data_IF_237350675565
#
_entry.id   IF_237350675565
#
_cell.length_a   1.000
_cell.length_b   1.000
_cell.length_c   1.000
_cell.angle_alpha   90.00
_cell.angle_beta   90.00
_cell.angle_gamma   90.00
#
_symmetry.space_group_name_H-M   'P 1'
#
loop_
_entity.id
_entity.type
_entity.pdbx_description
1 polymer ?
#
# COMPACT_ATOMS: atom_id res chain seq x y z
N UNK A 1 -12.11 26.30 -2.23
CA UNK A 1 -12.21 26.82 -0.73
C UNK A 1 -11.63 25.84 0.17
N UNK A 2 -10.94 24.73 -0.38
CA UNK A 2 -10.09 23.68 0.52
C UNK A 2 -8.39 24.00 0.68
N UNK A 3 -8.52 24.58 -0.22
CA UNK A 3 -6.95 24.83 -0.54
C UNK A 3 -6.60 25.80 0.69
N UNK A 4 -7.49 26.68 1.26
CA UNK A 4 -6.85 27.95 2.07
C UNK A 4 -7.01 27.09 3.59
N UNK A 5 -7.84 26.04 3.93
CA UNK A 5 -7.42 25.43 4.99
C UNK A 5 -6.73 24.66 5.51
N UNK A 6 -5.19 23.64 4.74
CA UNK A 6 -4.16 22.99 4.84
C UNK A 6 -3.34 23.80 4.58
N UNK A 7 -3.30 25.65 4.01
CA UNK A 7 -2.44 26.57 3.88
C UNK A 7 -2.12 27.04 5.10
N UNK A 8 -3.52 27.12 6.28
CA UNK A 8 -3.27 27.71 7.36
C UNK A 8 -3.30 26.41 8.64
N UNK A 9 -3.01 25.47 8.31
CA UNK A 9 -2.40 24.19 9.13
C UNK A 9 -0.79 24.60 8.73
N UNK A 10 -0.35 24.98 7.78
CA UNK A 10 0.78 24.61 7.35
C UNK A 10 1.74 25.85 7.16
N UNK A 11 0.66 27.46 7.05
CA UNK A 11 0.88 28.69 6.88
C UNK A 11 1.89 29.08 8.22
N UNK A 12 2.37 28.40 9.57
CA UNK A 12 3.03 28.55 10.80
C UNK A 12 4.76 28.04 10.43
N UNK A 13 5.12 27.18 9.46
CA UNK A 13 5.98 26.99 9.12
C UNK A 13 6.97 27.20 8.00
N UNK A 14 7.22 28.43 7.83
CA UNK A 14 8.04 28.52 5.95
C UNK A 14 9.07 27.20 5.39
N UNK A 15 8.39 26.58 4.95
CA UNK A 15 8.95 25.42 4.38
C UNK A 15 8.70 25.31 2.54
N UNK A 16 9.30 25.82 1.87
CA UNK A 16 8.72 25.17 0.49
C UNK A 16 9.81 24.26 -0.17
N UNK A 17 10.82 23.63 0.70
CA UNK A 17 11.13 22.15 0.45
C UNK A 17 11.15 21.08 0.04
N UNK A 18 9.78 20.75 0.47
CA UNK A 18 9.27 19.06 0.19
C UNK A 18 9.20 18.97 -0.93
N UNK A 19 8.91 19.63 -1.83
CA UNK A 19 8.09 19.33 -3.04
C UNK A 19 8.51 18.72 -4.38
N UNK A 20 10.44 19.08 -4.40
CA UNK A 20 11.07 19.18 -5.70
C UNK A 20 11.28 17.35 -5.68
N UNK A 21 11.20 16.15 -4.70
CA UNK A 21 11.64 15.24 -4.61
C UNK A 21 10.91 13.94 -4.78
N UNK A 22 9.15 14.40 -4.24
CA UNK A 22 7.92 13.64 -4.67
C UNK A 22 7.77 13.80 -6.29
N UNK A 23 8.27 15.30 -6.81
CA UNK A 23 8.14 15.80 -8.42
C UNK A 23 8.74 14.60 -9.37
N UNK A 24 10.09 14.18 -8.82
CA UNK A 24 10.81 13.24 -9.39
C UNK A 24 10.37 12.02 -10.14
N UNK A 25 9.78 11.04 -8.76
CA UNK A 25 9.29 9.96 -8.63
C UNK A 25 8.09 9.75 -9.79
N UNK A 26 7.02 10.98 -9.12
CA UNK A 26 5.75 11.23 -10.36
C UNK A 26 6.12 11.82 -11.69
N UNK A 27 6.87 12.28 -12.03
CA UNK A 27 7.39 12.67 -13.31
C UNK A 27 7.65 11.49 -13.92
N UNK A 28 8.35 10.91 -13.59
CA UNK A 28 8.85 9.43 -14.23
C UNK A 28 7.61 8.54 -14.58
N UNK A 29 6.70 8.32 -13.17
CA UNK A 29 5.39 7.28 -13.15
C UNK A 29 4.22 8.02 -14.46
N UNK A 30 4.38 9.64 -14.50
CA UNK A 30 3.23 10.41 -15.39
C UNK A 30 4.14 10.43 -17.00
N UNK A 31 5.43 10.24 -17.09
CA UNK A 31 6.42 10.35 -18.00
C UNK A 31 5.69 8.82 -18.72
N UNK A 32 6.26 7.35 -18.10
CA UNK A 32 5.73 6.47 -18.82
C UNK A 32 4.15 6.70 -19.39
N UNK A 33 3.16 6.86 -18.47
CA UNK A 33 1.85 7.21 -18.77
C UNK A 33 1.46 8.44 -20.14
N UNK A 34 2.04 9.14 -19.97
CA UNK A 34 1.57 10.10 -20.66
C UNK A 34 2.27 10.01 -22.39
N UNK A 35 3.58 8.51 -22.22
CA UNK A 35 3.84 8.95 -23.87
C UNK A 35 3.35 7.45 -24.70
N UNK A 36 2.31 7.24 -24.25
CA UNK A 36 1.21 5.66 -24.96
C UNK A 36 0.22 6.13 -24.92
N UNK A 37 -0.58 6.96 -25.95
CA UNK A 37 -2.13 6.36 -26.43
C UNK A 37 -2.08 5.08 -26.91
N UNK A 38 -2.70 4.21 -25.72
CA UNK A 38 -2.95 2.60 -25.58
C UNK A 38 -3.67 2.45 -27.52
N UNK A 39 -2.50 1.82 -27.73
CA UNK A 39 -3.53 1.02 -29.62
C UNK A 39 -3.91 0.18 -28.47
N UNK A 40 -5.16 -0.70 -29.29
CA UNK A 40 -6.34 -1.68 -28.63
C UNK A 40 -5.21 -2.96 -28.92
N UNK A 41 -4.32 -3.76 -28.69
CA UNK A 41 -3.77 -4.79 -28.76
C UNK A 41 -4.83 -5.87 -28.70
N UNK A 42 -4.56 -6.66 -29.79
CA UNK A 42 -5.28 -7.29 -30.18
C UNK A 42 -5.61 -9.07 -29.41
N UNK A 43 -6.76 -9.32 -29.07
CA UNK A 43 -6.78 -10.56 -28.22
C UNK A 43 -6.17 -11.61 -28.68
N UNK A 44 -5.04 -12.01 -27.74
CA UNK A 44 -4.39 -13.46 -28.61
C UNK A 44 -3.05 -13.89 -28.02
N UNK A 45 -2.22 -13.14 -27.62
CA UNK A 45 -1.03 -13.67 -26.88
C UNK A 45 -0.86 -13.09 -25.38
N UNK A 46 -1.29 -13.79 -24.19
CA UNK A 46 -0.32 -13.06 -23.01
C UNK A 46 1.02 -12.29 -23.52
N UNK A 47 0.75 -11.17 -23.17
CA UNK A 47 1.34 -10.07 -23.90
C UNK A 47 2.77 -9.79 -22.35
N UNK A 48 3.91 -10.90 -22.25
CA UNK A 48 5.11 -10.80 -21.18
C UNK A 48 5.51 -9.70 -20.77
N UNK A 49 5.17 -8.25 -21.63
CA UNK A 49 5.57 -6.85 -21.15
C UNK A 49 4.46 -6.10 -20.30
N UNK A 50 3.05 -7.00 -20.15
CA UNK A 50 1.91 -6.12 -19.14
C UNK A 50 2.67 -6.25 -17.86
N UNK A 51 2.95 -7.44 -17.68
CA UNK A 51 3.22 -7.91 -16.53
C UNK A 51 4.32 -7.12 -15.65
N UNK A 52 5.49 -7.02 -16.08
CA UNK A 52 6.61 -6.36 -15.72
C UNK A 52 6.06 -5.06 -15.64
N UNK A 53 5.63 -4.01 -16.64
CA UNK A 53 5.12 -2.48 -16.98
C UNK A 53 4.03 -2.73 -15.43
N UNK A 54 3.46 -3.26 -15.25
CA UNK A 54 2.59 -3.63 -13.69
C UNK A 54 3.57 -3.76 -12.66
N UNK A 55 4.51 -4.85 -12.80
CA UNK A 55 5.65 -4.97 -11.59
C UNK A 55 6.40 -3.74 -11.28
N UNK A 56 6.77 -2.77 -12.17
CA UNK A 56 7.68 -1.84 -12.39
C UNK A 56 7.00 -0.63 -11.76
N UNK A 57 5.69 -0.77 -11.46
CA UNK A 57 4.66 0.53 -11.30
C UNK A 57 4.73 -0.37 -9.66
N UNK A 58 4.30 -1.49 -9.24
CA UNK A 58 3.95 -1.32 -7.60
C UNK A 58 5.24 -1.35 -7.16
N UNK A 59 6.75 -1.53 -7.53
CA UNK A 59 8.24 -1.65 -6.93
C UNK A 59 8.22 -0.04 -6.95
N UNK A 60 8.04 0.85 -8.10
CA UNK A 60 8.52 2.23 -7.88
C UNK A 60 7.13 3.10 -6.64
N UNK A 61 6.10 2.20 -6.49
CA UNK A 61 5.00 3.21 -5.26
C UNK A 61 5.45 2.60 -3.96
N UNK A 62 6.51 1.27 -4.31
CA UNK A 62 6.46 0.92 -3.07
C UNK A 62 8.61 1.27 -2.49
N UNK A 63 8.74 2.31 -2.65
CA UNK A 63 9.98 2.42 -3.22
C UNK A 63 9.95 3.01 -1.75
N UNK A 64 9.36 3.45 -0.91
CA UNK A 64 9.05 3.67 0.74
C UNK A 64 9.46 2.68 1.39
N UNK A 65 8.78 1.57 0.77
CA UNK A 65 9.26 0.34 1.84
C UNK A 65 11.04 0.01 1.44
N UNK A 66 11.84 0.55 0.57
CA UNK A 66 12.95 0.24 0.60
C UNK A 66 14.18 1.37 1.40
N UNK A 67 13.39 2.60 1.40
CA UNK A 67 13.96 3.31 2.35
C UNK A 67 13.87 2.96 3.26
N UNK A 68 12.41 3.16 4.00
CA UNK A 68 12.44 2.45 5.19
C UNK A 68 13.27 1.35 6.00
N UNK A 69 13.49 0.32 4.87
CA UNK A 69 14.44 -0.93 5.04
C UNK A 69 15.77 -0.18 5.09
N UNK A 70 15.76 0.68 5.43
CA UNK A 70 16.93 1.36 5.39
C UNK A 70 18.52 1.28 4.30
N UNK A 71 17.95 1.03 2.89
CA UNK A 71 18.40 1.05 1.78
C UNK A 71 18.52 2.66 1.38
N UNK A 72 20.27 2.67 1.14
CA UNK A 72 20.91 3.91 0.25
C UNK A 72 20.63 3.89 -1.12
N UNK A 73 20.58 4.67 -1.92
CA UNK A 73 20.32 4.99 -3.20
C UNK A 73 21.05 4.04 -4.17
N UNK A 74 22.27 3.51 -4.08
CA UNK A 74 22.87 2.53 -4.89
C UNK A 74 22.43 1.15 -4.48
N UNK A 75 22.49 0.89 -2.95
CA UNK A 75 21.82 -0.34 -2.79
C UNK A 75 20.51 -0.90 -3.17
N UNK A 76 19.48 0.22 -3.06
CA UNK A 76 18.14 0.09 -4.07
C UNK A 76 18.41 0.07 -5.29
N UNK A 77 18.91 0.57 -5.99
CA UNK A 77 19.12 0.44 -7.51
C UNK A 77 19.51 -1.15 -7.47
N UNK A 78 20.49 -1.70 -6.64
CA UNK A 78 20.76 -3.22 -7.02
C UNK A 78 19.48 -4.36 -6.45
N UNK A 79 18.84 -3.26 -5.55
CA UNK A 79 17.80 -4.90 -5.40
C UNK A 79 16.78 -4.60 -6.49
N UNK A 80 16.44 -3.48 -6.78
CA UNK A 80 15.33 -3.00 -7.64
C UNK A 80 14.55 -4.37 -8.80
N UNK A 81 15.83 -4.73 -9.06
CA UNK A 81 15.55 -5.83 -10.65
C UNK A 81 14.83 -7.65 -10.02
N UNK A 82 15.12 -7.67 -8.27
CA UNK A 82 14.62 -8.60 -7.72
C UNK A 82 13.31 -8.61 -7.69
N UNK A 83 12.87 -7.61 -6.93
CA UNK A 83 11.76 -6.77 -6.58
C UNK A 83 10.87 -7.06 -7.91
N UNK A 84 11.17 -6.59 -9.06
CA UNK A 84 10.51 -6.41 -10.03
C UNK A 84 10.23 -7.78 -10.85
N UNK A 85 11.49 -8.70 -10.58
CA UNK A 85 11.10 -10.43 -10.95
C UNK A 85 10.14 -10.77 -9.79
N UNK A 86 10.20 -10.51 -8.56
CA UNK A 86 9.44 -11.46 -7.77
C UNK A 86 7.64 -10.99 -7.78
N UNK A 87 7.89 -9.54 -7.95
CA UNK A 87 6.29 -8.62 -8.35
C UNK A 87 5.57 -9.23 -9.20
N UNK A 88 6.48 -9.53 -10.52
CA UNK A 88 6.21 -9.80 -12.29
C UNK A 88 5.59 -11.03 -11.65
N UNK A 89 6.02 -12.53 -10.81
CA UNK A 89 5.36 -13.64 -10.55
C UNK A 89 4.22 -13.65 -9.94
N UNK A 90 3.92 -12.48 -8.74
CA UNK A 90 3.05 -12.42 -7.91
C UNK A 90 2.09 -11.71 -9.08
N UNK A 91 1.69 -10.69 -10.08
CA UNK A 91 0.67 -9.98 -11.38
C UNK A 91 0.46 -11.81 -12.30
N UNK A 92 1.41 -12.70 -12.20
CA UNK A 92 1.08 -13.71 -13.13
C UNK A 92 -0.02 -14.50 -12.27
N UNK A 93 0.43 -14.77 -11.06
CA UNK A 93 -0.62 -15.58 -10.36
C UNK A 93 -2.02 -14.13 -10.25
N UNK A 94 -1.41 -13.60 -9.93
CA UNK A 94 -3.37 -12.66 -10.44
C UNK A 94 -3.63 -12.85 -11.22
N UNK A 95 -3.25 -12.72 -13.01
CA UNK A 95 -3.97 -12.95 -14.27
C UNK A 95 -4.16 -14.03 -14.41
N UNK A 96 -3.50 -15.30 -13.52
CA UNK A 96 -3.86 -16.93 -13.46
C UNK A 96 -5.03 -16.81 -12.83
N UNK A 97 -5.68 -16.16 -12.03
CA UNK A 97 -6.71 -16.24 -11.09
C UNK A 97 -7.79 -15.44 -12.35
N UNK A 98 -7.48 -13.92 -12.53
CA UNK A 98 -8.73 -13.56 -13.66
C UNK A 98 -9.06 -14.74 -14.52
N UNK A 99 -8.31 -14.73 -15.23
CA UNK A 99 -8.38 -16.32 -16.14
C UNK A 99 -9.55 -17.47 -16.05
N UNK A 100 -9.37 -17.65 -14.51
CA UNK A 100 -9.53 -18.55 -13.60
C UNK A 100 -11.58 -18.29 -13.19
N UNK A 101 -11.45 -16.54 -12.88
CA UNK A 101 -12.25 -16.60 -12.77
C UNK A 101 -13.38 -16.41 -13.89
N UNK A 102 -13.01 -16.03 -14.97
CA UNK A 102 -13.59 -15.77 -16.36
C UNK A 102 -14.05 -16.83 -17.10
N UNK A 103 -13.37 -18.01 -16.43
CA UNK A 103 -13.80 -19.31 -16.85
C UNK A 103 -14.90 -19.70 -16.05
N UNK A 104 -15.24 -18.81 -14.65
CA UNK A 104 -16.25 -19.45 -13.78
C UNK A 104 -15.67 -20.84 -12.64
N UNK A 105 -14.65 -20.53 -12.65
CA UNK A 105 -13.73 -21.57 -11.97
C UNK A 105 -12.89 -20.59 -10.93
N UNK A 106 -12.84 -21.35 -9.31
CA UNK A 106 -11.91 -20.55 -8.22
C UNK A 106 -10.52 -20.56 -8.18
N UNK A 107 -9.98 -21.70 -9.05
CA UNK A 107 -8.88 -22.39 -8.88
C UNK A 107 -8.32 -22.47 -9.71
N UNK A 108 -7.03 -21.29 -9.64
CA UNK A 108 -6.19 -21.29 -10.63
C UNK A 108 -4.75 -22.38 -10.53
N UNK A 109 -4.29 -22.05 -11.69
CA UNK A 109 -2.54 -22.81 -11.74
C UNK A 109 -1.48 -22.44 -10.80
N UNK A 110 -1.44 -23.38 -10.26
CA UNK A 110 -0.19 -22.97 -8.80
C UNK A 110 0.85 -22.68 -9.64
N UNK A 111 1.32 -22.35 -10.53
CA UNK A 111 2.49 -22.38 -11.24
C UNK A 111 3.50 -21.40 -10.90
N UNK A 112 2.70 -20.20 -10.63
CA UNK A 112 3.00 -18.46 -9.86
C UNK A 112 3.59 -19.09 -9.04
N UNK A 113 2.87 -19.72 -8.14
CA UNK A 113 3.65 -20.07 -6.63
C UNK A 113 5.04 -20.87 -6.48
N UNK A 114 4.60 -21.54 -7.19
CA UNK A 114 6.36 -22.81 -7.20
C UNK A 114 7.09 -22.16 -7.74
N UNK A 115 6.98 -20.86 -8.57
CA UNK A 115 8.10 -20.32 -9.72
C UNK A 115 8.46 -19.06 -8.57
N UNK A 116 7.08 -18.44 -7.80
CA UNK A 116 7.70 -17.45 -6.37
C UNK A 116 8.71 -18.09 -5.53
N UNK A 117 8.30 -19.17 -5.02
CA UNK A 117 9.04 -20.15 -4.29
C UNK A 117 10.71 -20.47 -4.31
N UNK A 118 10.71 -20.76 -6.19
CA UNK A 118 11.95 -21.00 -6.52
C UNK A 118 12.69 -19.93 -6.69
N UNK A 119 12.19 -19.18 -6.55
CA UNK A 119 12.84 -17.93 -6.76
C UNK A 119 13.44 -16.96 -5.59
N UNK A 120 12.71 -16.81 -4.47
CA UNK A 120 13.04 -17.07 -3.38
C UNK A 120 14.28 -17.91 -3.12
N UNK A 121 13.89 -19.03 -3.06
CA UNK A 121 14.95 -20.40 -2.53
C UNK A 121 16.49 -19.87 -3.57
N UNK A 122 16.65 -19.63 -4.85
CA UNK A 122 17.82 -19.24 -5.94
C UNK A 122 18.36 -18.03 -4.85
N UNK A 123 17.82 -17.35 -4.85
CA UNK A 123 18.40 -16.12 -3.65
C UNK A 123 18.38 -15.88 -1.99
N UNK A 124 17.88 -17.47 -1.83
CA UNK A 124 18.35 -17.25 0.07
C UNK A 124 17.34 -16.53 0.87
N UNK A 125 16.14 -16.49 0.35
CA UNK A 125 15.26 -15.73 0.71
C UNK A 125 14.09 -16.34 1.50
N UNK A 126 13.95 -17.55 1.53
CA UNK A 126 12.78 -18.13 1.78
C UNK A 126 13.18 -18.17 3.78
N UNK A 127 12.13 -18.16 4.18
CA UNK A 127 11.95 -18.15 5.51
C UNK A 127 10.51 -17.88 6.12
N UNK A 128 10.37 -17.54 7.91
CA UNK A 128 9.06 -18.12 7.99
C UNK A 128 8.15 -16.82 7.79
N UNK A 129 8.39 -15.58 7.63
CA UNK A 129 7.92 -14.34 6.89
C UNK A 129 7.70 -14.09 5.64
N UNK A 130 8.75 -14.19 4.63
CA UNK A 130 8.36 -14.76 3.22
C UNK A 130 7.43 -15.58 3.25
N UNK A 131 7.53 -16.93 3.33
CA UNK A 131 6.67 -17.82 3.62
C UNK A 131 5.16 -17.87 3.70
N UNK A 132 5.05 -16.65 4.82
CA UNK A 132 3.64 -16.48 5.51
C UNK A 132 2.98 -15.08 4.39
N UNK A 133 3.78 -14.41 3.90
CA UNK A 133 3.35 -13.37 3.08
C UNK A 133 2.93 -14.57 1.84
N UNK A 134 3.69 -15.54 1.43
CA UNK A 134 3.41 -16.08 -0.15
C UNK A 134 1.70 -16.68 0.18
N UNK A 135 2.04 -17.29 1.57
CA UNK A 135 0.56 -18.12 2.22
C UNK A 135 -0.49 -17.01 1.88
N UNK A 136 -0.74 -15.94 2.52
CA UNK A 136 -1.63 -14.99 2.54
C UNK A 136 -1.60 -14.49 1.30
N UNK A 137 -1.33 -13.88 0.18
CA UNK A 137 -1.11 -13.70 -1.38
C UNK A 137 -2.21 -15.29 -1.76
N UNK A 138 -1.58 -16.48 -1.89
CA UNK A 138 -2.56 -17.62 -2.19
C UNK A 138 -4.08 -17.72 -1.77
N UNK A 139 -3.91 -17.36 0.19
CA UNK A 139 -5.72 -17.05 0.44
C UNK A 139 -6.36 -16.08 0.20
N UNK A 140 -5.35 -14.73 -0.29
CA UNK A 140 -6.37 -13.87 -0.83
C UNK A 140 -6.83 -13.79 -2.42
N UNK A 141 -5.79 -14.31 -3.22
CA UNK A 141 -6.65 -14.69 -4.56
C UNK A 141 -7.77 -16.00 -4.62
N UNK A 142 -7.18 -16.90 -3.86
CA UNK A 142 -8.66 -17.59 -3.82
C UNK A 142 -10.11 -17.35 -2.99
N UNK A 143 -9.90 -16.51 -1.85
CA UNK A 143 -10.96 -16.01 -1.00
C UNK A 143 -11.73 -14.67 -2.12
N UNK A 144 -10.95 -13.80 -2.93
CA UNK A 144 -11.65 -12.84 -3.98
C UNK A 144 -11.89 -13.52 -4.98
N UNK A 145 -11.60 -14.48 -5.43
CA UNK A 145 -12.00 -15.63 -6.63
C UNK A 145 -13.81 -16.16 -6.29
N UNK A 146 -13.59 -16.50 -4.74
CA UNK A 146 -15.00 -17.10 -4.70
C UNK A 146 -15.99 -15.99 -4.33
N UNK A 147 -15.62 -15.11 -3.86
CA UNK A 147 -16.64 -13.62 -3.11
C UNK A 147 -16.93 -13.35 -5.06
N UNK A 148 -16.06 -13.19 -5.85
CA UNK A 148 -16.60 -12.26 -7.18
C UNK A 148 -17.53 -13.65 -7.93
N UNK A 149 -17.26 -15.05 -8.06
CA UNK A 149 -17.90 -15.95 -8.68
C UNK A 149 -19.30 -15.72 -7.80
N UNK A 150 -19.59 -15.36 -6.76
CA UNK A 150 -20.66 -15.64 -5.85
C UNK A 150 -20.77 -16.76 -4.85
N UNK A 151 -19.28 -17.82 -4.44
CA UNK A 151 -19.61 -19.09 -3.84
C UNK A 151 -19.34 -18.69 -2.34
N UNK A 152 -19.16 -17.37 -2.38
CA UNK A 152 -19.11 -17.10 -0.61
C UNK A 152 -19.63 -15.83 -0.68
N UNK A 153 -21.03 -15.59 0.23
CA UNK A 153 -21.71 -14.21 0.41
C UNK A 153 -20.17 -12.97 0.89
N UNK A 154 -19.93 -11.81 0.89
CA UNK A 154 -19.74 -10.81 1.76
C UNK A 154 -20.14 -10.79 3.24
N UNK A 155 -19.46 -11.08 4.44
CA UNK A 155 -19.56 -10.60 5.50
C UNK A 155 -18.19 -10.07 6.05
N UNK A 156 -18.60 -9.67 7.28
CA UNK A 156 -17.90 -8.50 7.70
C UNK A 156 -16.57 -8.75 8.19
N UNK A 157 -16.40 -9.68 8.79
CA UNK A 157 -14.82 -10.80 9.04
C UNK A 157 -14.12 -11.39 7.97
N UNK A 158 -14.55 -11.44 6.79
CA UNK A 158 -13.73 -11.76 5.89
C UNK A 158 -13.74 -10.64 5.09
N UNK A 159 -14.18 -9.54 4.76
CA UNK A 159 -14.23 -8.61 4.20
C UNK A 159 -13.10 -7.42 4.79
N UNK A 160 -13.18 -7.89 6.18
CA UNK A 160 -12.04 -6.65 6.86
C UNK A 160 -10.40 -8.03 6.80
N UNK A 161 -10.59 -9.38 6.88
CA UNK A 161 -9.38 -10.11 6.65
C UNK A 161 -8.67 -9.99 5.01
N UNK A 162 -9.45 -9.71 4.02
CA UNK A 162 -9.27 -9.23 2.63
C UNK A 162 -8.68 -8.32 2.48
N UNK A 163 -9.45 -7.37 2.90
CA UNK A 163 -8.71 -5.78 3.07
C UNK A 163 -7.22 -5.73 3.76
N UNK A 164 -6.83 -6.67 4.62
CA UNK A 164 -5.48 -6.56 4.92
C UNK A 164 -4.71 -7.74 4.22
N UNK A 165 -5.10 -8.66 3.50
CA UNK A 165 -4.27 -10.10 2.67
C UNK A 165 -3.96 -9.30 1.22
N UNK A 166 -4.86 -8.08 0.76
CA UNK A 166 -4.72 -7.59 -0.27
C UNK A 166 -3.44 -6.80 -1.09
N UNK A 167 -2.97 -6.64 0.66
CA UNK A 167 -1.70 -6.33 0.39
C UNK A 167 -0.48 -7.01 0.64
N UNK A 168 -0.20 -8.46 0.86
CA UNK A 168 0.24 -9.25 1.11
C UNK A 168 1.69 -9.25 0.42
N UNK A 169 1.33 -8.90 -1.08
CA UNK A 169 2.42 -8.69 -2.05
C UNK A 169 3.45 -7.64 -1.41
N UNK A 170 3.26 -6.76 -0.73
CA UNK A 170 3.85 -5.45 -0.17
C UNK A 170 4.10 -6.34 0.71
N UNK A 171 3.93 -6.88 1.55
CA UNK A 171 4.03 -7.30 3.02
C UNK A 171 5.81 -8.68 2.50
N UNK A 172 5.29 -9.33 1.37
CA UNK A 172 6.43 -10.18 0.69
C UNK A 172 7.67 -8.92 0.18
N UNK A 173 7.46 -7.98 -0.15
CA UNK A 173 8.60 -7.55 -0.58
C UNK A 173 9.20 -6.89 0.29
N UNK A 174 8.68 -6.00 1.50
CA UNK A 174 9.02 -5.94 2.88
C UNK A 174 9.66 -7.12 3.63
N UNK A 175 9.37 -8.27 3.69
CA UNK A 175 10.11 -8.99 4.32
C UNK A 175 12.09 -9.74 3.62
N UNK A 176 11.55 -9.53 2.18
CA UNK A 176 12.24 -9.43 0.98
C UNK A 176 13.51 -8.82 1.48
N UNK A 177 13.33 -7.42 1.69
CA UNK A 177 14.18 -6.43 2.05
C UNK A 177 15.35 -6.67 2.93
N UNK A 178 14.06 -6.85 4.53
CA UNK A 178 14.68 -7.45 5.60
C UNK A 178 15.84 -8.55 5.71
N UNK A 179 15.61 -9.53 5.02
CA UNK A 179 16.17 -10.81 4.64
C UNK A 179 17.70 -10.47 3.85
N UNK A 180 17.49 -9.76 2.47
CA UNK A 180 18.83 -9.26 2.28
C UNK A 180 19.74 -8.81 2.78
N UNK A 181 18.77 -8.12 3.75
CA UNK A 181 20.22 -6.92 4.67
C UNK A 181 20.51 -7.51 5.76
N UNK A 182 20.26 -9.22 6.48
CA UNK A 182 19.90 -9.55 7.76
C UNK A 182 19.89 -8.97 8.68
N UNK A 183 18.73 -8.58 8.58
CA UNK A 183 17.31 -8.07 9.32
C UNK A 183 16.31 -8.44 9.78
N UNK A 184 15.83 -8.03 10.98
CA UNK A 184 14.21 -8.28 10.84
C UNK A 184 13.08 -6.91 10.85
N UNK A 185 12.11 -7.15 10.32
CA UNK A 185 11.47 -5.87 10.45
C UNK A 185 10.80 -5.32 12.07
N UNK A 186 10.95 -3.99 12.22
CA UNK A 186 10.69 -3.68 13.73
C UNK A 186 9.16 -4.21 13.91
N UNK A 187 8.84 -5.15 14.51
CA UNK A 187 7.20 -5.74 14.85
C UNK A 187 6.34 -4.84 14.55
N UNK A 188 6.17 -3.52 15.74
CA UNK A 188 5.41 -2.08 16.02
C UNK A 188 5.48 -1.77 14.35
N UNK A 189 6.55 -1.20 13.52
CA UNK A 189 6.27 -0.57 12.43
C UNK A 189 5.76 -1.25 11.45
N UNK A 190 5.47 -2.72 11.29
CA UNK A 190 5.12 -3.90 10.52
C UNK A 190 3.50 -4.05 10.79
N UNK A 191 2.92 -4.01 12.19
CA UNK A 191 1.92 -3.69 12.23
C UNK A 191 1.21 -2.70 11.82
N UNK A 192 1.61 -1.10 11.98
CA UNK A 192 1.45 0.25 11.56
C UNK A 192 0.87 0.07 10.16
N UNK A 193 1.99 -0.46 9.45
CA UNK A 193 2.03 -0.45 7.57
C UNK A 193 0.95 -1.55 7.75
N UNK A 194 0.69 -2.58 8.11
CA UNK A 194 -0.61 -3.34 7.78
C UNK A 194 -1.83 -2.80 7.83
N UNK A 195 -2.04 -2.02 8.84
CA UNK A 195 -3.65 -1.49 9.01
C UNK A 195 -3.17 0.05 8.27
N UNK A 196 -1.79 0.52 7.77
CA UNK A 196 -2.00 1.82 6.98
C UNK A 196 -2.55 1.51 5.38
N UNK A 197 -1.62 0.07 4.54
CA UNK A 197 -1.77 -0.24 3.74
C UNK A 197 -3.75 -0.98 3.33
N UNK A 198 -4.26 -1.55 4.37
CA UNK A 198 -5.49 -1.94 4.78
C UNK A 198 -6.17 -0.67 4.08
N UNK A 199 -6.13 0.62 5.18
CA UNK A 199 -6.96 1.74 4.71
C UNK A 199 -6.49 2.36 3.29
N UNK A 200 -5.16 2.24 2.69
CA UNK A 200 -5.46 2.52 1.74
C UNK A 200 -6.25 1.95 0.40
N UNK A 201 -6.54 0.77 0.79
CA UNK A 201 -7.08 -0.47 -0.37
C UNK A 201 -8.30 0.36 -0.26
N UNK A 202 -9.10 0.61 1.41
CA UNK A 202 -10.30 1.22 1.25
C UNK A 202 -10.43 2.30 -0.04
N UNK A 203 -9.39 3.23 0.61
CA UNK A 203 -9.44 4.73 -0.35
C UNK A 203 -9.23 4.53 -1.85
N UNK A 204 -8.42 3.39 -2.10
CA UNK A 204 -8.47 3.01 -3.60
C UNK A 204 -9.47 2.80 -4.05
N UNK A 205 -10.36 1.56 -3.50
CA UNK A 205 -11.70 1.45 -4.28
C UNK A 205 -12.99 2.47 -4.15
N UNK A 206 -12.88 3.67 -2.96
CA UNK A 206 -13.95 4.70 -3.17
C UNK A 206 -13.37 5.03 -4.24
N UNK A 207 -12.19 6.06 -4.86
CA UNK A 207 -12.11 6.45 -6.01
C UNK A 207 -11.77 5.94 -7.52
N UNK A 208 -11.94 4.46 -7.40
CA UNK A 208 -12.11 4.00 -8.77
C UNK A 208 -13.22 3.02 -8.89
N UNK A 209 -13.78 2.98 -7.80
CA UNK A 209 -15.65 2.31 -7.67
C UNK A 209 -15.88 2.25 -9.16
N UNK A 210 -16.60 3.25 -9.52
CA UNK A 210 -16.66 3.55 -11.13
C UNK A 210 -16.71 2.89 -12.24
N UNK A 211 -14.67 2.53 -12.51
CA UNK A 211 -14.40 2.06 -13.26
C UNK A 211 -14.39 0.56 -12.69
N UNK A 212 -14.23 0.53 -11.69
CA UNK A 212 -14.04 -1.42 -11.29
C UNK A 212 -15.69 -1.94 -11.28
N UNK A 213 -16.74 -1.18 -10.59
CA UNK A 213 -17.85 -1.08 -11.36
C UNK A 213 -18.26 -1.79 -12.74
N UNK A 214 -17.73 -0.98 -13.81
CA UNK A 214 -18.10 -1.22 -15.40
C UNK A 214 -17.21 -2.49 -15.48
N UNK A 215 -16.27 -2.71 -15.09
CA UNK A 215 -14.97 -3.92 -15.41
C UNK A 215 -15.77 -4.95 -14.99
N UNK A 216 -16.32 -5.22 -13.94
CA UNK A 216 -16.92 -6.32 -12.75
C UNK A 216 -15.60 -6.43 -11.94
N UNK A 217 -14.55 -5.81 -12.11
CA UNK A 217 -13.43 -5.92 -10.77
C UNK A 217 -13.60 -5.80 -9.35
N UNK A 218 -13.02 -6.55 -8.59
CA UNK A 218 -12.86 -6.54 -7.48
C UNK A 218 -13.19 -4.93 -6.94
N UNK A 219 -14.01 -4.95 -5.70
CA UNK A 219 -13.99 -3.51 -5.11
C UNK A 219 -14.67 -3.68 -3.68
N UNK A 220 -13.99 -3.01 -2.67
CA UNK A 220 -14.80 -3.39 -0.97
C UNK A 220 -15.99 -2.88 -1.22
N UNK A 221 -16.36 -1.28 -2.10
CA UNK A 221 -17.73 -0.77 -1.63
C UNK A 221 -18.67 -1.74 -3.18
N UNK A 222 -18.22 -1.96 -4.11
CA UNK A 222 -19.30 -2.78 -4.73
C UNK A 222 -19.65 -4.00 -4.06
N UNK A 223 -18.41 -4.95 -2.91
CA UNK A 223 -18.70 -5.78 -2.44
C UNK A 223 -20.41 -5.40 -0.81
N UNK A 224 -20.03 -4.50 -0.82
CA UNK A 224 -20.68 -3.43 1.08
C UNK A 224 -22.22 -3.37 -0.43
N UNK A 225 -22.02 -3.10 -1.38
CA UNK A 225 -23.39 -2.89 -2.03
C UNK A 225 -24.34 -3.89 -2.18
N UNK A 226 -23.44 -5.41 -2.71
CA UNK A 226 -23.97 -6.77 -2.97
C UNK A 226 -24.85 -7.20 -1.45
N UNK A 227 -24.06 -6.96 -0.47
CA UNK A 227 -24.51 -7.51 0.76
C UNK A 227 -25.56 -7.02 1.51
N UNK A 228 -25.56 -5.35 1.58
CA UNK A 228 -26.31 -4.78 2.33
C UNK A 228 -27.36 -3.55 1.73
N UNK A 229 -26.90 -3.64 0.11
CA UNK A 229 -27.93 -2.77 -0.96
C UNK A 229 -26.95 -1.35 -0.72
N UNK A 230 -27.51 -0.18 -1.42
CA UNK A 230 -26.44 0.97 -2.13
C UNK A 230 -26.79 1.79 -0.31
N UNK A 231 -28.32 1.88 0.17
CA UNK A 231 -28.45 2.96 1.39
C UNK A 231 -27.67 2.43 2.95
N UNK A 232 -27.16 0.67 2.71
CA UNK A 232 -26.42 0.06 3.45
C UNK A 232 -25.08 -0.03 3.63
N UNK A 233 -24.65 -0.25 2.63
CA UNK A 233 -23.39 0.06 1.91
C UNK A 233 -22.31 0.77 2.57
N UNK A 234 -22.17 2.58 2.21
CA UNK A 234 -21.92 3.12 3.00
C UNK A 234 -21.60 3.81 4.60
N UNK A 235 -22.51 2.42 5.21
CA UNK A 235 -22.45 2.43 6.84
C UNK A 235 -21.29 1.31 7.38
N UNK A 236 -21.64 0.09 6.27
CA UNK A 236 -20.64 -0.85 6.33
C UNK A 236 -19.71 -0.61 6.04
N UNK A 237 -19.32 -0.20 5.29
CA UNK A 237 -17.95 0.60 4.60
C UNK A 237 -17.37 1.28 5.94
N UNK A 238 -18.31 2.18 6.46
CA UNK A 238 -17.77 3.01 7.66
C UNK A 238 -17.62 2.14 8.97
N UNK A 239 -18.21 0.87 9.07
CA UNK A 239 -17.91 0.41 10.21
C UNK A 239 -16.50 -0.85 10.20
N UNK A 240 -16.21 -1.30 8.57
CA UNK A 240 -15.07 -1.83 8.50
C UNK A 240 -13.17 -1.12 8.51
N UNK A 241 -13.90 0.19 8.29
CA UNK A 241 -12.71 1.24 8.26
C UNK A 241 -12.89 1.69 9.46
N UNK A 242 -13.87 1.74 10.51
CA UNK A 242 -13.46 1.67 12.22
C UNK A 242 -12.70 0.72 12.87
N UNK A 243 -13.44 -0.51 12.31
CA UNK A 243 -12.06 -1.79 12.89
C UNK A 243 -11.00 -1.74 12.49
N UNK A 244 -10.13 -1.12 11.53
CA UNK A 244 -8.86 -1.06 11.12
C UNK A 244 -8.30 0.65 11.87
N UNK A 245 -9.03 1.36 11.58
CA UNK A 245 -8.55 2.63 12.41
C UNK A 245 -8.68 2.50 14.01
N UNK A 246 -9.58 2.06 14.60
CA UNK A 246 -9.24 1.83 16.51
C UNK A 246 -8.20 0.75 16.53
N UNK A 247 -7.84 -0.32 16.31
CA UNK A 247 -6.33 -1.07 16.74
C UNK A 247 -5.59 -0.23 15.93
N UNK A 248 -4.95 0.66 14.92
CA UNK A 248 -4.19 1.35 14.24
C UNK A 248 -3.93 2.97 15.33
N UNK A 249 -5.12 3.43 15.44
CA UNK A 249 -4.67 4.28 16.58
C UNK A 249 -4.59 3.91 17.95
N UNK A 250 -4.55 2.41 18.41
CA UNK A 250 -3.81 2.04 19.57
C UNK A 250 -2.55 2.15 19.52
N UNK A 251 -2.16 1.49 18.29
CA UNK A 251 -0.30 1.09 18.12
C UNK A 251 0.06 2.56 18.07
N UNK A 252 -0.62 3.83 17.29
CA UNK A 252 0.04 5.01 17.19
C UNK A 252 0.03 5.59 18.31
N UNK A 253 -0.94 5.31 19.36
CA UNK A 253 -0.60 6.25 20.52
C UNK A 253 0.50 5.47 21.85
N UNK A 254 0.65 3.87 21.36
CA UNK A 254 1.86 3.18 22.21
C UNK A 254 3.17 3.50 21.22
N UNK A 255 3.44 3.56 20.08
CA UNK A 255 4.95 3.47 19.56
C UNK A 255 5.70 4.55 20.07
N UNK A 256 6.64 4.36 19.96
CA UNK A 256 8.01 5.60 19.64
C UNK A 256 8.07 6.14 18.63
N UNK A 257 8.83 7.20 18.49
CA UNK A 257 8.99 8.25 17.58
C UNK A 257 9.40 8.07 16.49
N UNK A 258 10.50 7.11 16.45
CA UNK A 258 10.81 6.08 15.60
C UNK A 258 10.11 5.88 14.51
N UNK A 259 9.27 5.04 15.62
CA UNK A 259 8.59 4.16 14.73
C UNK A 259 7.25 5.19 14.09
N UNK A 260 7.06 6.25 14.69
CA UNK A 260 5.82 7.03 14.14
C UNK A 260 6.70 8.33 13.13
N UNK A 261 7.60 8.52 13.23
CA UNK A 261 8.49 8.89 11.80
C UNK A 261 8.45 8.18 10.54
N UNK A 262 8.96 7.14 10.46
CA UNK A 262 9.01 5.85 9.83
C UNK A 262 7.56 5.83 8.99
N UNK A 263 6.44 5.56 9.58
CA UNK A 263 5.34 5.41 9.09
C UNK A 263 4.76 6.68 8.26
N UNK A 264 5.15 7.77 9.04
CA UNK A 264 4.73 8.94 8.23
C UNK A 264 5.47 9.12 7.01
N UNK A 265 6.68 8.94 6.74
CA UNK A 265 7.83 8.74 5.55
C UNK A 265 6.73 8.03 4.92
N UNK A 266 6.05 6.63 5.12
CA UNK A 266 5.56 5.65 4.46
C UNK A 266 4.16 6.22 3.59
N UNK A 267 3.49 7.17 4.74
CA UNK A 267 2.16 7.24 4.56
C UNK A 267 2.40 9.03 3.25
N UNK A 268 3.02 9.63 3.40
CA UNK A 268 3.58 11.22 2.35
C UNK A 268 4.50 10.66 1.29
N UNK A 269 4.78 8.98 1.20
CA UNK A 269 5.59 8.56 -0.28
C UNK A 269 4.21 8.13 -0.88
N UNK A 270 3.06 7.40 -0.66
CA UNK A 270 2.46 6.79 -1.18
C UNK A 270 1.38 7.74 -1.43
N UNK A 271 0.96 8.68 -0.62
CA UNK A 271 0.48 9.99 -0.87
C UNK A 271 0.85 10.79 -2.08
N UNK A 272 2.04 11.27 -2.41
CA UNK A 272 2.84 11.69 -3.51
C UNK A 272 2.39 11.25 -4.83
N UNK A 273 2.18 9.38 -5.04
CA UNK A 273 1.78 8.60 -5.96
C UNK A 273 0.68 9.47 -6.50
N UNK A 274 -0.32 9.76 -5.93
CA UNK A 274 -1.14 10.39 -7.06
C UNK A 274 -2.97 10.20 -6.01
N UNK A 275 -3.02 9.42 -5.29
CA UNK A 275 -3.88 9.14 -3.89
C UNK A 275 -4.70 10.36 -3.65
N UNK A 276 -3.59 11.53 -2.85
CA UNK A 276 -4.19 12.85 -2.11
C UNK A 276 -4.86 12.35 -1.06
N UNK A 277 -5.41 10.80 -0.91
CA UNK A 277 -5.77 10.15 0.52
C UNK A 277 -4.83 10.45 2.23
N UNK A 278 -4.05 11.16 2.17
CA UNK A 278 -3.18 11.18 3.24
C UNK A 278 -4.29 12.44 4.44
N UNK A 279 -4.69 13.34 3.52
CA UNK A 279 -5.00 14.32 4.49
C UNK A 279 -6.88 13.53 5.11
N UNK A 280 -7.56 12.60 4.49
CA UNK A 280 -8.78 12.42 4.33
C UNK A 280 -8.60 11.28 5.26
N UNK A 281 -7.31 10.24 5.54
CA UNK A 281 -7.35 8.99 6.38
C UNK A 281 -6.48 9.84 7.55
N UNK A 282 -6.15 10.66 7.71
CA UNK A 282 -5.57 11.51 9.35
C UNK A 282 -6.96 12.07 9.45
N UNK A 283 -7.87 12.68 8.80
CA UNK A 283 -8.67 12.94 9.55
C UNK A 283 -9.97 12.01 10.36
N UNK A 284 -9.52 10.62 9.78
CA UNK A 284 -10.38 9.78 10.38
C UNK A 284 -9.58 8.78 11.63
N UNK A 285 -8.35 9.36 11.83
CA UNK A 285 -7.70 9.25 13.31
C UNK A 285 -8.16 10.39 14.68
N UNK A 286 -8.47 9.95 15.91
CA UNK A 286 -9.06 10.39 16.62
C UNK A 286 -8.09 11.44 17.18
N UNK A 287 -8.66 12.94 17.47
CA UNK A 287 -7.63 14.13 17.74
C UNK A 287 -6.40 14.38 18.15
N UNK A 288 -6.08 12.97 19.03
CA UNK A 288 -5.26 13.20 19.90
C UNK A 288 -4.05 12.20 19.01
N UNK A 289 -4.59 11.23 18.56
CA UNK A 289 -3.59 10.76 17.43
C UNK A 289 -2.84 11.38 16.15
N UNK A 290 -3.86 12.05 15.54
CA UNK A 290 -3.25 13.15 14.75
C UNK A 290 -2.59 13.98 14.86
N UNK A 291 -2.85 14.46 15.90
CA UNK A 291 -1.48 15.45 16.86
C UNK A 291 -0.77 14.70 17.23
N UNK A 292 -0.16 13.56 17.72
CA UNK A 292 0.80 12.76 17.67
C UNK A 292 1.82 12.87 16.66
N UNK A 293 1.26 12.33 15.28
CA UNK A 293 1.67 12.18 14.10
C UNK A 293 2.01 13.72 13.96
N UNK A 294 1.43 14.53 13.67
CA UNK A 294 1.54 16.06 13.21
C UNK A 294 2.52 16.15 14.13
N UNK A 295 3.14 16.06 15.28
CA UNK A 295 4.19 16.37 16.18
C UNK A 295 5.61 15.70 15.36
N UNK A 296 5.13 13.60 15.41
CA UNK A 296 6.32 13.17 14.57
C UNK A 296 6.98 13.84 13.18
N UNK A 297 5.79 14.14 12.46
CA UNK A 297 6.19 15.00 11.79
C UNK A 297 7.46 16.29 11.32
N UNK A 298 7.07 17.42 12.48
CA UNK A 298 7.89 18.35 13.09
C UNK A 298 9.27 17.94 13.33
N UNK A 299 9.06 17.05 14.26
CA UNK A 299 10.61 16.45 14.49
C UNK A 299 11.39 15.25 13.34
N UNK A 300 10.55 14.65 12.35
CA UNK A 300 11.55 13.89 11.49
C UNK A 300 11.80 15.01 10.25
N UNK A 301 11.81 16.40 10.12
CA UNK A 301 12.38 17.31 9.27
C UNK A 301 13.62 17.84 9.99
N UNK A 302 13.31 17.61 11.66
CA UNK A 302 15.10 18.46 12.36
C UNK A 302 16.06 17.64 12.08
N UNK A 303 15.69 16.61 11.97
CA UNK A 303 17.09 15.42 12.05
C UNK A 303 17.76 15.51 10.56
N UNK A 304 16.49 15.48 9.22
CA UNK A 304 17.09 16.17 7.61
C UNK A 304 17.66 17.42 7.75
N UNK A 305 17.62 18.41 8.35
CA UNK A 305 17.76 20.15 7.97
C UNK A 305 18.65 20.37 8.80
N UNK A 306 18.93 19.84 10.23
CA UNK A 306 20.17 20.66 11.06
C UNK A 306 19.79 21.36 11.99
N UNK A 307 18.54 21.78 12.13
CA UNK A 307 18.15 22.88 12.88
C UNK A 307 18.47 22.90 14.41
N UNK A 308 19.49 23.65 14.47
CA UNK A 308 19.66 24.08 15.94
C UNK A 308 19.20 23.88 16.73
N UNK A 309 19.13 22.86 17.74
CA UNK A 309 17.93 22.56 19.28
C UNK A 309 17.90 23.59 20.00
N UNK A 310 18.44 25.15 19.87
CA UNK A 310 18.28 26.20 20.46
C UNK A 310 17.36 26.74 20.31
N UNK A 311 16.72 26.58 19.08
CA UNK A 311 15.31 27.75 18.44
C UNK A 311 14.48 26.97 18.75
N UNK A 312 14.03 25.67 19.34
CA UNK A 312 12.70 25.30 19.60
C UNK A 312 12.18 24.98 21.07
N UNK A 313 12.90 25.24 21.89
CA UNK A 313 12.77 25.48 23.36
C UNK A 313 11.97 26.12 23.57
N UNK A 314 11.84 26.90 23.18
CA UNK A 314 10.44 28.25 23.71
C UNK A 314 9.36 27.75 23.31
N UNK A 315 9.23 27.24 21.92
CA UNK A 315 7.99 27.00 21.18
C UNK A 315 7.27 25.45 21.13
N UNK A 316 8.12 24.49 21.74
CA UNK A 316 7.74 23.52 21.90
C UNK A 316 7.14 22.89 23.74
N UNK A 317 7.15 23.81 24.22
CA UNK A 317 6.53 24.15 26.09
C UNK A 317 5.26 24.76 25.47
N UNK A 318 5.27 25.47 24.78
CA UNK A 318 2.97 25.89 24.29
C UNK A 318 3.01 24.65 23.67
#
# INVERSE_FOLDING_TARGET
MWGKRIVMLLGLAGAPVLVPLALSTVSRVRQVRRGRAARPVPPGEPGHGREIEKAVGIVAMSEFLVRLAGYDRAAAQAVQPLLIRLETLVYQGDLAFEAAQRAGVTEADPAWRESLAIALAEHGLSGPDTDAAVTALDGYFRAESRLLLGETEPDPEHLLRLTYDRSSDIHLLWAVLHRIRGTRPAPELTALLRHWLALLEIGHDQLSYQRDRADNAFNLLRLQVRAHGPAGAVAALRELRAAITGPAAALITTADRHTLGALLVAMLAVDTAGAHLLPRLVALLPTPVSRRLALALLYADERRYGTPPELLSEQTRR
#
